data_IF_679442806603
#
_entry.id   IF_679442806603
#
_cell.length_a   1.000
_cell.length_b   1.000
_cell.length_c   1.000
_cell.angle_alpha   90.00
_cell.angle_beta   90.00
_cell.angle_gamma   90.00
#
_symmetry.space_group_name_H-M   'P 1'
#
loop_
_entity.id
_entity.type
_entity.pdbx_description
1 polymer ?
#
# COMPACT_ATOMS: atom_id res chain seq x y z
N UNK A 1 29.16 -11.66 14.27
CA UNK A 1 27.73 -11.41 13.94
C UNK A 1 26.79 -12.41 14.74
N UNK A 2 25.54 -12.07 15.06
CA UNK A 2 24.30 -12.98 15.85
C UNK A 2 23.96 -13.86 15.01
N UNK A 3 24.33 -14.84 15.66
CA UNK A 3 23.28 -15.89 14.03
C UNK A 3 22.16 -16.16 13.86
N UNK A 4 21.76 -15.90 12.58
CA UNK A 4 20.03 -15.12 12.32
C UNK A 4 19.34 -16.25 12.54
N UNK A 5 19.74 -16.91 12.74
CA UNK A 5 18.64 -18.53 12.99
C UNK A 5 18.58 -18.16 15.20
N UNK A 6 19.04 -17.49 15.28
CA UNK A 6 18.61 -16.82 17.15
C UNK A 6 18.23 -15.58 17.39
N UNK A 7 18.03 -14.67 16.27
CA UNK A 7 17.07 -13.63 16.04
C UNK A 7 15.39 -14.26 16.25
N UNK A 8 15.14 -14.03 17.30
CA UNK A 8 14.16 -14.77 18.10
C UNK A 8 12.98 -13.68 18.66
N UNK A 9 11.77 -13.25 18.68
CA UNK A 9 11.07 -12.21 19.52
C UNK A 9 9.62 -12.93 19.90
N UNK A 10 9.18 -12.42 21.04
CA UNK A 10 8.06 -13.45 21.44
C UNK A 10 7.06 -12.15 22.09
N UNK A 11 5.81 -12.37 21.14
CA UNK A 11 4.88 -11.72 21.10
C UNK A 11 3.56 -11.40 22.06
N UNK A 12 4.00 -10.64 22.91
CA UNK A 12 3.12 -10.52 24.13
C UNK A 12 1.70 -9.30 23.86
N UNK A 13 1.69 -8.83 22.85
CA UNK A 13 1.00 -7.23 23.14
C UNK A 13 -0.30 -7.38 23.12
N UNK A 14 -1.01 -7.60 22.19
CA UNK A 14 -2.32 -8.02 22.18
C UNK A 14 -3.02 -9.46 21.51
N UNK A 15 -4.38 -9.21 21.55
CA UNK A 15 -5.03 -10.90 20.98
C UNK A 15 -5.99 -10.35 20.28
N UNK A 16 -6.18 -11.02 19.15
CA UNK A 16 -7.60 -10.83 18.50
C UNK A 16 -8.11 -11.72 18.17
N UNK A 17 -9.56 -12.22 18.39
CA UNK A 17 -10.51 -13.01 18.56
C UNK A 17 -11.69 -12.52 17.79
N UNK A 18 -12.77 -13.83 17.64
CA UNK A 18 -13.91 -13.18 16.86
C UNK A 18 -14.88 -12.18 17.65
N UNK A 19 -14.86 -12.36 18.83
CA UNK A 19 -15.55 -11.55 19.81
C UNK A 19 -15.10 -9.70 19.82
N UNK A 20 -14.15 -9.78 19.37
CA UNK A 20 -13.22 -8.25 19.91
C UNK A 20 -13.47 -7.61 18.52
N UNK A 21 -13.10 -8.36 17.03
CA UNK A 21 -13.31 -8.19 15.82
C UNK A 21 -14.68 -7.79 15.28
N UNK A 22 -14.34 -6.37 14.42
CA UNK A 22 -15.53 -6.16 13.92
C UNK A 22 -15.72 -7.28 13.04
N UNK A 23 -17.28 -6.87 12.08
CA UNK A 23 -18.17 -7.65 11.18
C UNK A 23 -17.53 -7.08 9.86
N UNK A 24 -17.15 -6.24 9.49
CA UNK A 24 -16.79 -5.41 8.89
C UNK A 24 -15.07 -5.33 8.64
N UNK A 25 -14.73 -5.86 7.80
CA UNK A 25 -12.78 -5.73 7.32
C UNK A 25 -12.84 -4.62 7.40
N UNK A 26 -13.33 -3.30 6.75
CA UNK A 26 -12.96 -2.29 6.33
C UNK A 26 -12.85 -1.00 8.13
N UNK A 27 -13.63 -1.73 8.70
CA UNK A 27 -13.92 -1.26 10.14
C UNK A 27 -13.17 -1.66 10.88
N UNK A 28 -12.50 -3.00 10.91
CA UNK A 28 -11.28 -3.72 11.42
C UNK A 28 -10.20 -2.57 11.05
N UNK A 29 -9.81 -2.64 9.60
CA UNK A 29 -8.78 -1.93 9.27
C UNK A 29 -8.66 -0.72 10.26
N UNK A 30 -9.91 0.09 10.01
CA UNK A 30 -10.02 1.80 10.85
C UNK A 30 -9.39 2.04 11.89
N UNK A 31 -9.98 0.61 12.56
CA UNK A 31 -9.68 0.33 14.19
C UNK A 31 -8.47 0.06 14.17
N UNK A 32 -7.51 -0.64 13.40
CA UNK A 32 -6.29 -0.62 13.75
C UNK A 32 -5.51 0.36 13.34
N UNK A 33 -5.52 0.78 12.30
CA UNK A 33 -5.07 2.01 11.66
C UNK A 33 -5.12 3.45 12.52
N UNK A 34 -5.96 3.62 13.02
CA UNK A 34 -5.97 4.75 14.30
C UNK A 34 -5.21 4.07 15.49
N UNK A 35 -5.50 2.99 15.59
CA UNK A 35 -4.23 2.65 16.63
C UNK A 35 -2.55 2.94 16.76
N UNK A 36 -2.35 2.47 15.27
CA UNK A 36 -1.11 3.22 14.58
C UNK A 36 -0.61 4.10 14.65
N UNK A 37 -1.76 5.06 14.36
CA UNK A 37 -1.60 6.84 14.74
C UNK A 37 -1.66 7.04 16.02
N UNK A 38 -2.36 6.47 17.20
CA UNK A 38 -2.68 6.80 18.00
C UNK A 38 -1.16 6.38 19.20
N UNK A 39 -0.61 5.02 18.66
CA UNK A 39 1.11 4.63 18.99
C UNK A 39 2.10 5.47 18.85
N UNK A 40 1.86 6.49 17.69
CA UNK A 40 2.90 7.30 16.88
C UNK A 40 3.48 6.65 16.30
N UNK A 41 3.37 5.06 15.42
CA UNK A 41 4.31 4.79 14.51
C UNK A 41 4.79 5.35 13.66
N UNK A 42 6.20 5.08 12.73
CA UNK A 42 6.76 5.80 11.72
C UNK A 42 6.01 5.14 10.47
N UNK A 43 5.34 6.34 9.87
CA UNK A 43 4.62 6.05 8.62
C UNK A 43 3.84 5.15 8.59
N UNK A 44 2.74 5.06 9.66
CA UNK A 44 2.04 3.69 9.72
C UNK A 44 1.06 3.77 8.07
N UNK A 45 0.94 4.41 7.53
CA UNK A 45 0.50 4.21 5.93
C UNK A 45 1.37 3.72 4.87
N UNK A 46 2.65 3.70 5.10
CA UNK A 46 3.04 2.65 4.88
C UNK A 46 3.03 1.28 4.44
N UNK A 47 2.71 0.63 3.24
CA UNK A 47 2.39 -0.47 2.61
C UNK A 47 2.98 -1.09 1.93
N UNK A 48 3.57 -2.72 1.67
CA UNK A 48 3.94 -3.06 0.71
C UNK A 48 3.24 -3.35 -0.29
N UNK A 49 3.07 -2.79 -1.73
CA UNK A 49 2.60 -3.26 -2.79
C UNK A 49 3.45 -4.54 -3.76
N UNK A 50 2.27 -5.53 -3.61
CA UNK A 50 3.00 -6.82 -4.45
C UNK A 50 1.90 -6.64 -6.05
N UNK A 51 2.97 -6.88 -6.91
CA UNK A 51 2.01 -6.86 -8.58
C UNK A 51 2.90 -7.85 -9.10
N UNK A 52 2.34 -8.76 -10.49
CA UNK A 52 2.83 -9.91 -11.16
C UNK A 52 2.53 -9.21 -12.21
N UNK A 53 4.00 -9.26 -12.96
CA UNK A 53 4.25 -8.94 -14.22
C UNK A 53 3.90 -10.07 -15.13
N UNK A 54 3.77 -9.73 -16.55
CA UNK A 54 3.72 -11.00 -17.46
C UNK A 54 4.39 -12.21 -17.48
N UNK A 55 5.24 -12.26 -17.14
CA UNK A 55 6.37 -12.94 -16.99
C UNK A 55 6.30 -14.22 -15.96
N UNK A 56 4.97 -13.79 -15.21
CA UNK A 56 4.51 -14.42 -13.39
C UNK A 56 5.68 -14.26 -12.67
N UNK A 57 6.05 -13.57 -12.55
CA UNK A 57 7.61 -13.33 -11.13
C UNK A 57 6.55 -11.98 -10.77
N UNK A 58 6.59 -12.52 -8.95
CA UNK A 58 5.69 -11.62 -8.10
C UNK A 58 6.92 -10.01 -8.00
N UNK A 59 6.41 -8.49 -7.58
CA UNK A 59 7.64 -7.93 -7.49
C UNK A 59 6.96 -7.26 -6.62
N UNK A 60 7.80 -6.56 -5.49
CA UNK A 60 7.01 -5.83 -4.31
C UNK A 60 7.72 -4.54 -4.23
N UNK A 61 7.07 -2.96 -3.54
CA UNK A 61 7.69 -1.97 -3.25
C UNK A 61 6.73 -1.70 -2.06
N UNK A 62 7.19 -0.36 -1.42
CA UNK A 62 6.39 0.28 -0.81
C UNK A 62 5.88 1.27 -1.37
N UNK A 63 5.18 1.74 -1.15
CA UNK A 63 4.17 2.89 -1.47
C UNK A 63 3.18 2.93 -0.09
N UNK A 64 2.52 4.34 -0.10
CA UNK A 64 2.17 5.31 0.55
C UNK A 64 0.43 4.89 0.71
N UNK A 65 -0.84 4.75 1.66
CA UNK A 65 -1.48 5.10 1.45
C UNK A 65 -2.16 6.36 1.37
N UNK A 66 -3.28 6.96 0.88
CA UNK A 66 -3.37 8.13 0.77
C UNK A 66 -5.30 8.50 1.22
N UNK A 67 -5.55 7.14 1.15
CA UNK A 67 -7.13 7.36 1.42
C UNK A 67 -7.83 5.64 1.25
N UNK A 68 -8.18 5.38 2.35
CA UNK A 68 -9.67 4.31 2.16
C UNK A 68 -10.87 4.48 2.54
N UNK A 69 -12.07 3.56 1.72
CA UNK A 69 -13.28 3.83 1.77
C UNK A 69 -14.14 2.37 1.35
N UNK A 70 -15.29 2.79 1.34
CA UNK A 70 -16.14 1.21 1.15
C UNK A 70 -15.87 0.83 -0.18
N UNK A 71 -15.31 1.53 -0.99
CA UNK A 71 -14.75 1.46 -2.50
C UNK A 71 -12.98 0.76 -2.59
N UNK A 72 -12.73 0.97 -1.38
CA UNK A 72 -11.28 0.21 -1.50
C UNK A 72 -10.19 1.59 -1.12
N UNK A 73 -8.70 1.01 -1.14
CA UNK A 73 -7.88 1.39 -0.79
C UNK A 73 -6.55 1.85 -1.93
N UNK A 74 -6.80 3.68 -1.51
CA UNK A 74 -6.23 4.48 -2.91
C UNK A 74 -4.86 4.93 -2.69
N UNK A 75 -3.66 4.08 -3.52
CA UNK A 75 -2.15 5.21 -3.68
C UNK A 75 -2.10 6.21 -4.98
N UNK A 76 -1.22 6.46 -5.05
CA UNK A 76 -0.73 7.66 -6.09
C UNK A 76 0.50 7.64 -6.54
N UNK A 77 0.97 7.07 -7.73
CA UNK A 77 2.47 6.39 -8.36
C UNK A 77 2.23 6.99 -9.88
N UNK A 78 3.17 6.66 -10.65
CA UNK A 78 3.74 6.51 -11.86
C UNK A 78 3.03 5.56 -12.94
N UNK A 79 2.40 5.85 -13.96
CA UNK A 79 2.04 4.66 -14.54
C UNK A 79 2.82 3.88 -15.32
N UNK A 80 3.58 4.49 -15.72
CA UNK A 80 4.77 4.21 -16.87
C UNK A 80 5.91 2.92 -15.79
N UNK A 81 5.79 3.14 -14.79
CA UNK A 81 6.69 2.43 -13.68
C UNK A 81 6.70 1.23 -13.48
N UNK A 82 7.40 0.36 -13.50
CA UNK A 82 7.35 -1.18 -13.52
C UNK A 82 5.76 -1.59 -12.89
N UNK A 83 5.33 -1.04 -12.06
CA UNK A 83 4.46 -1.94 -10.78
C UNK A 83 3.37 -1.56 -12.08
N UNK A 84 3.13 0.44 -12.32
CA UNK A 84 2.14 0.18 -13.50
C UNK A 84 1.83 -0.52 -14.61
N UNK A 85 3.15 -1.07 -15.50
CA UNK A 85 2.73 -1.58 -16.54
C UNK A 85 2.52 -3.00 -16.04
N UNK A 86 2.67 -3.40 -14.92
CA UNK A 86 2.63 -5.19 -14.17
C UNK A 86 0.95 -4.88 -13.93
N UNK A 87 0.61 -3.92 -13.59
CA UNK A 87 -1.02 -3.68 -12.96
C UNK A 87 -1.78 -3.59 -14.46
N UNK A 88 -1.26 -2.87 -15.44
CA UNK A 88 -1.72 -2.77 -16.31
C UNK A 88 -2.09 -3.95 -17.39
N UNK A 89 -1.48 -5.27 -17.31
CA UNK A 89 -1.49 -6.64 -17.64
C UNK A 89 -2.08 -7.27 -16.46
N UNK A 90 -2.41 -7.24 -15.49
CA UNK A 90 -2.95 -7.96 -14.55
C UNK A 90 -3.37 -7.49 -13.61
N UNK A 91 -4.32 -6.88 -13.26
CA UNK A 91 -4.97 -6.09 -12.30
C UNK A 91 -5.42 -6.61 -10.79
N UNK A 92 -4.57 -8.18 -10.53
CA UNK A 92 -4.60 -8.47 -8.90
C UNK A 92 -3.01 -7.78 -8.24
N UNK A 93 -3.64 -7.72 -7.43
CA UNK A 93 -2.75 -6.88 -6.46
C UNK A 93 -2.86 -7.23 -5.30
N UNK A 94 -1.51 -7.40 -4.36
CA UNK A 94 -1.72 -7.20 -2.65
C UNK A 94 -1.15 -6.14 -2.21
N UNK A 95 -1.79 -6.16 -0.91
CA UNK A 95 -1.18 -5.10 -0.25
C UNK A 95 -0.90 -5.51 1.21
N UNK A 96 0.17 -5.31 1.81
CA UNK A 96 0.32 -5.17 3.23
C UNK A 96 1.08 -4.42 4.05
N UNK A 97 0.11 -4.17 5.19
CA UNK A 97 1.23 -3.70 6.29
C UNK A 97 1.42 -3.80 7.61
N UNK A 98 2.42 -3.94 7.96
CA UNK A 98 3.21 -4.13 8.48
C UNK A 98 3.80 -3.50 9.92
N UNK A 99 2.91 -3.50 10.92
CA UNK A 99 3.22 -2.55 12.56
C UNK A 99 3.56 -3.34 13.46
N UNK A 100 5.43 -3.27 13.61
CA UNK A 100 6.10 -4.19 13.89
C UNK A 100 5.73 -4.23 15.23
N UNK A 101 5.91 -3.02 15.93
CA UNK A 101 5.04 -1.93 17.38
C UNK A 101 4.33 -2.53 18.26
N UNK A 102 3.38 -3.07 17.18
CA UNK A 102 1.39 -3.46 17.58
C UNK A 102 1.74 -5.12 17.24
N UNK A 103 3.02 -5.67 16.85
CA UNK A 103 3.34 -7.03 16.38
C UNK A 103 1.86 -7.48 15.50
N UNK A 104 1.25 -6.75 14.41
CA UNK A 104 0.26 -6.64 13.75
C UNK A 104 0.91 -6.59 12.10
N UNK A 105 0.28 -7.57 11.15
CA UNK A 105 0.32 -7.66 9.98
C UNK A 105 -1.21 -7.42 9.31
N UNK A 106 -1.65 -6.53 8.50
CA UNK A 106 -2.80 -6.56 7.42
C UNK A 106 -2.06 -6.98 6.35
N UNK A 107 -2.86 -8.04 5.55
CA UNK A 107 -3.08 -8.17 4.28
C UNK A 107 -4.16 -8.01 3.65
N UNK A 108 -4.06 -7.49 2.31
CA UNK A 108 -5.33 -7.36 1.74
C UNK A 108 -4.62 -7.62 0.06
N UNK A 109 -5.84 -8.40 -0.44
CA UNK A 109 -6.01 -9.14 -1.79
C UNK A 109 -7.05 -8.58 -2.61
N UNK A 110 -7.04 -8.04 -3.75
CA UNK A 110 -8.03 -7.67 -4.55
C UNK A 110 -8.26 -7.28 -6.35
N UNK A 111 -8.59 -6.72 -6.59
CA UNK A 111 -8.26 -6.37 -7.90
C UNK A 111 -8.35 -4.88 -8.14
N UNK A 112 -7.64 -4.26 -8.98
CA UNK A 112 -6.81 -2.35 -9.04
C UNK A 112 -7.17 -2.00 -9.93
N UNK A 113 -7.55 -0.52 -10.42
CA UNK A 113 -8.45 0.25 -10.82
C UNK A 113 -7.61 1.69 -10.83
N UNK A 114 -7.50 2.17 -11.70
CA UNK A 114 -7.10 3.50 -11.86
C UNK A 114 -8.35 4.46 -11.65
N UNK A 115 -8.04 5.56 -10.24
CA UNK A 115 -8.99 6.23 -9.99
C UNK A 115 -9.98 7.32 -11.36
N UNK A 116 -10.38 8.22 -10.81
CA UNK A 116 -10.89 8.76 -12.03
C UNK A 116 -9.71 10.31 -12.03
N UNK A 117 -9.62 11.01 -13.03
CA UNK A 117 -8.68 11.98 -13.43
C UNK A 117 -8.71 12.95 -12.28
N UNK A 118 -9.74 13.65 -12.24
CA UNK A 118 -10.26 14.41 -11.11
C UNK A 118 -9.87 14.26 -10.01
N UNK A 119 -9.93 13.11 -9.20
CA UNK A 119 -9.31 12.93 -8.30
C UNK A 119 -8.14 12.65 -8.04
N UNK A 120 -7.54 12.22 -9.02
CA UNK A 120 -6.01 12.21 -9.35
C UNK A 120 -5.28 13.97 -9.29
N UNK A 121 -6.37 14.52 -10.16
CA UNK A 121 -5.40 16.27 -10.08
C UNK A 121 -6.09 16.64 -8.91
N UNK A 122 -7.16 16.33 -8.08
CA UNK A 122 -7.48 17.32 -6.46
C UNK A 122 -6.12 16.49 -5.71
N UNK A 123 -5.59 15.22 -5.78
CA UNK A 123 -4.86 15.08 -4.72
C UNK A 123 -3.48 15.12 -5.45
N UNK A 124 -2.74 15.61 -6.67
CA UNK A 124 -1.70 15.86 -7.15
C UNK A 124 -1.57 17.52 -6.68
N UNK A 125 -2.62 18.18 -7.05
CA UNK A 125 -2.47 19.98 -6.08
C UNK A 125 -2.31 19.80 -4.54
N UNK A 126 -2.35 19.08 -4.12
CA UNK A 126 -2.16 19.16 -2.79
C UNK A 126 -0.82 18.80 -2.24
N UNK A 127 0.02 18.17 -3.35
CA UNK A 127 1.38 17.64 -3.23
C UNK A 127 2.65 18.96 -2.91
N UNK A 128 3.47 18.93 -2.02
CA UNK A 128 4.44 19.79 -2.57
C UNK A 128 5.23 20.27 -3.54
N UNK A 129 5.41 21.19 -3.99
CA UNK A 129 5.91 22.05 -5.12
C UNK A 129 7.02 20.72 -5.66
N UNK A 130 8.23 20.16 -4.93
CA UNK A 130 9.23 19.64 -5.20
C UNK A 130 8.98 18.03 -5.87
N UNK A 131 8.00 17.11 -4.87
CA UNK A 131 7.43 16.81 -5.15
C UNK A 131 6.24 16.58 -6.71
N UNK A 132 6.04 17.50 -6.59
CA UNK A 132 5.15 17.81 -8.39
C UNK A 132 6.11 17.84 -9.42
N UNK A 133 7.36 18.57 -9.00
CA UNK A 133 8.47 18.41 -10.23
C UNK A 133 9.03 17.08 -10.12
N UNK A 134 9.53 16.63 -9.29
CA UNK A 134 9.86 14.68 -9.23
C UNK A 134 9.02 13.85 -10.14
N UNK A 135 7.56 13.84 -9.99
CA UNK A 135 6.82 13.37 -10.64
C UNK A 135 6.84 13.36 -12.30
N UNK A 136 7.27 14.56 -12.60
CA UNK A 136 7.76 14.94 -14.23
C UNK A 136 8.99 14.65 -14.42
N UNK A 137 9.93 15.00 -13.75
CA UNK A 137 11.78 14.12 -13.81
C UNK A 137 11.73 13.06 -13.69
N UNK A 138 11.43 12.05 -12.99
CA UNK A 138 11.71 10.91 -12.73
C UNK A 138 10.71 9.87 -13.96
N UNK A 139 11.75 9.32 -14.72
CA UNK A 139 11.55 7.78 -15.42
C UNK A 139 11.53 6.87 -14.12
N UNK A 140 10.47 6.52 -13.58
CA UNK A 140 10.17 5.72 -12.51
C UNK A 140 10.40 4.35 -13.16
N UNK A 141 11.80 3.24 -12.40
CA UNK A 141 11.54 2.02 -12.55
C UNK A 141 12.67 2.12 -14.05
N UNK A 142 13.15 3.04 -14.76
CA UNK A 142 13.70 2.85 -15.81
C UNK A 142 15.66 3.28 -15.26
N UNK A 143 16.25 2.38 -16.34
CA UNK A 143 17.72 2.42 -16.01
C UNK A 143 18.14 3.85 -16.32
N UNK A 144 19.26 4.49 -15.81
CA UNK A 144 19.53 5.86 -15.77
C UNK A 144 21.04 5.83 -15.49
N UNK A 145 21.57 6.61 -16.57
CA UNK A 145 23.44 6.83 -16.56
C UNK A 145 23.29 7.24 -15.06
N UNK A 146 23.36 8.32 -14.69
CA UNK A 146 23.46 9.07 -13.18
C UNK A 146 22.20 9.52 -12.44
N UNK A 147 22.61 9.95 -11.29
CA UNK A 147 21.48 11.16 -10.61
C UNK A 147 21.95 12.27 -11.16
N UNK A 148 22.19 12.17 -12.09
CA UNK A 148 22.86 13.73 -12.79
C UNK A 148 21.11 13.81 -14.19
N UNK A 149 21.11 12.77 -14.24
CA UNK A 149 19.72 12.79 -15.41
C UNK A 149 19.09 13.48 -14.41
N UNK A 150 18.39 12.93 -13.29
CA UNK A 150 17.15 13.65 -12.81
C UNK A 150 17.45 15.00 -11.92
N UNK A 151 18.34 15.14 -11.86
CA UNK A 151 18.59 16.69 -11.19
C UNK A 151 18.64 17.23 -12.65
N UNK A 152 19.35 16.68 -13.81
CA UNK A 152 18.95 17.95 -15.00
C UNK A 152 17.09 17.99 -15.32
N UNK A 153 16.72 16.81 -15.09
CA UNK A 153 15.18 16.82 -15.89
C UNK A 153 14.73 17.84 -14.61
N UNK A 154 14.33 17.50 -13.09
CA UNK A 154 13.98 18.19 -12.51
C UNK A 154 14.50 19.66 -12.55
N UNK A 155 15.16 20.48 -13.16
CA UNK A 155 16.00 21.77 -13.50
C UNK A 155 14.78 22.28 -14.25
N UNK A 156 14.76 21.27 -15.13
CA UNK A 156 14.18 21.45 -16.70
C UNK A 156 12.46 21.91 -16.50
N UNK A 157 11.99 20.60 -15.92
CA UNK A 157 10.93 20.99 -15.25
C UNK A 157 10.39 22.62 -14.82
N UNK A 158 11.09 22.88 -13.39
CA UNK A 158 10.70 23.71 -12.97
C UNK A 158 11.19 25.15 -13.51
N UNK A 159 11.86 25.13 -14.44
CA UNK A 159 12.28 26.08 -15.59
C UNK A 159 10.59 26.47 -16.36
N UNK A 160 10.30 25.55 -17.04
CA UNK A 160 9.11 24.80 -17.81
C UNK A 160 7.70 25.44 -16.93
N UNK A 161 7.40 24.66 -16.36
CA UNK A 161 6.12 25.18 -15.13
C UNK A 161 6.38 26.17 -14.06
N UNK A 162 7.20 26.93 -14.11
CA UNK A 162 7.36 27.75 -12.70
C UNK A 162 6.73 27.43 -11.66
N UNK A 163 5.93 27.55 -10.98
CA UNK A 163 5.26 27.68 -9.71
C UNK A 163 4.38 26.65 -9.76
N UNK A 164 3.68 25.98 -10.96
CA UNK A 164 2.26 25.38 -10.76
C UNK A 164 2.48 24.05 -11.91
N UNK A 165 3.61 23.26 -11.38
CA UNK A 165 3.46 22.23 -12.57
C UNK A 165 1.53 21.29 -11.94
N UNK A 166 1.30 21.03 -13.85
CA UNK A 166 0.12 20.30 -13.97
C UNK A 166 0.42 18.55 -13.67
N UNK A 167 -0.58 17.98 -13.09
CA UNK A 167 -0.38 16.14 -13.20
C UNK A 167 0.45 16.26 -14.40
N UNK A 168 0.97 15.28 -14.53
CA UNK A 168 1.84 14.24 -15.70
C UNK A 168 0.31 13.78 -15.96
N UNK A 169 0.25 13.03 -17.66
CA UNK A 169 -0.56 11.91 -17.98
C UNK A 169 0.25 11.34 -17.55
N UNK A 170 1.14 10.55 -16.91
CA UNK A 170 2.06 9.17 -16.62
C UNK A 170 1.63 9.40 -15.36
N UNK A 171 0.95 10.01 -14.04
CA UNK A 171 0.84 9.94 -13.12
C UNK A 171 -0.44 10.36 -12.75
N UNK A 172 -0.90 9.59 -11.42
CA UNK A 172 -2.06 9.06 -11.02
C UNK A 172 -2.67 8.20 -9.80
N UNK A 173 -3.97 8.23 -9.36
CA UNK A 173 -4.13 7.20 -8.43
C UNK A 173 -4.58 5.90 -9.13
N UNK A 174 -4.42 4.67 -7.98
CA UNK A 174 -4.92 3.28 -7.86
C UNK A 174 -5.61 3.00 -7.08
N UNK A 175 -6.42 2.38 -7.15
CA UNK A 175 -7.86 1.95 -6.31
C UNK A 175 -7.78 0.23 -6.30
N UNK A 176 -7.58 -0.26 -4.91
CA UNK A 176 -7.79 -1.74 -4.87
C UNK A 176 -9.06 -1.59 -4.25
N UNK A 177 -9.75 -2.50 -4.69
CA UNK A 177 -11.02 -3.02 -4.65
C UNK A 177 -11.36 -4.81 -4.05
N UNK A 178 -11.40 -4.36 -2.54
CA UNK A 178 -11.09 -6.11 -2.16
C UNK A 178 -11.57 -6.96 -1.95
N UNK A 179 -11.29 -7.87 -2.29
CA UNK A 179 -12.21 -9.26 -1.88
C UNK A 179 -12.09 -10.14 -1.19
N UNK A 180 -10.53 -10.16 -0.16
CA UNK A 180 -10.16 -10.49 0.65
C UNK A 180 -8.79 -9.70 1.60
N UNK A 181 -9.73 -9.92 2.67
CA UNK A 181 -8.38 -9.54 4.50
C UNK A 181 -7.81 -10.03 5.10
N UNK A 182 -7.11 -10.39 5.81
CA UNK A 182 -5.88 -11.06 6.92
C UNK A 182 -5.56 -9.92 7.75
N UNK A 183 -6.35 -10.58 8.75
CA UNK A 183 -5.69 -9.75 10.09
C UNK A 183 -4.75 -10.39 10.90
N UNK A 184 -3.74 -10.25 11.26
CA UNK A 184 -2.43 -11.06 11.93
C UNK A 184 -2.06 -10.50 12.98
N UNK A 185 -2.53 -11.05 14.12
CA UNK A 185 -1.80 -10.35 15.42
C UNK A 185 -0.64 -11.42 16.28
N UNK A 186 0.48 -11.24 16.49
CA UNK A 186 1.38 -11.95 17.26
C UNK A 186 1.28 -12.21 18.85
N UNK A 187 1.31 -13.97 18.58
CA UNK A 187 1.27 -14.39 20.73
C UNK A 187 2.43 -14.81 20.77
N UNK A 188 2.63 -15.39 21.74
CA UNK A 188 3.26 -16.56 22.52
C UNK A 188 3.23 -17.77 21.44
N UNK A 189 4.46 -18.71 21.68
CA UNK A 189 4.40 -19.88 20.85
C UNK A 189 4.41 -20.06 19.67
N UNK A 190 4.41 -18.98 18.90
CA UNK A 190 3.89 -18.71 17.43
C UNK A 190 2.57 -18.89 17.03
N UNK A 191 1.55 -19.47 18.22
CA UNK A 191 0.12 -19.48 18.28
C UNK A 191 -0.73 -18.27 17.99
N UNK A 192 -0.28 -17.70 16.64
CA UNK A 192 -0.94 -16.09 16.47
C UNK A 192 -2.14 -16.43 16.03
N UNK A 193 -2.54 -14.92 16.37
CA UNK A 193 -4.24 -15.23 15.81
C UNK A 193 -4.48 -14.69 14.37
N UNK A 194 -5.27 -15.44 13.73
CA UNK A 194 -5.16 -14.71 12.44
C UNK A 194 -6.75 -14.85 11.67
N UNK A 195 -6.97 -13.92 11.64
CA UNK A 195 -8.35 -13.60 11.05
C UNK A 195 -8.99 -13.28 9.96
N UNK A 196 -9.29 -14.09 8.68
CA UNK A 196 -9.76 -13.91 7.40
C UNK A 196 -11.03 -13.64 7.32
N UNK A 197 -11.19 -12.58 6.17
CA UNK A 197 -12.18 -11.54 5.77
C UNK A 197 -12.34 -12.41 4.18
N UNK A 198 -13.10 -12.92 3.58
CA UNK A 198 -13.52 -12.91 2.44
C UNK A 198 -14.93 -12.78 2.16
N UNK A 199 -15.43 -12.19 0.46
CA UNK A 199 -16.42 -12.24 -0.12
C UNK A 199 -16.99 -13.52 -0.24
N UNK A 200 -18.71 -13.21 0.48
CA UNK A 200 -19.21 -14.95 -0.11
C UNK A 200 -20.26 -14.43 -1.48
N UNK A 201 -20.85 -14.75 -1.81
CA UNK A 201 -21.77 -14.65 -3.07
C UNK A 201 -22.84 -13.47 -2.10
N UNK A 202 -22.98 -13.11 -3.42
CA UNK A 202 -23.85 -11.45 -2.33
C UNK A 202 -23.17 -10.75 -1.88
N UNK A 203 -21.75 -10.39 -1.70
CA UNK A 203 -20.93 -9.25 -1.23
C UNK A 203 -20.73 -9.23 0.31
N UNK A 204 -21.75 -10.23 1.04
CA UNK A 204 -21.31 -10.12 2.27
C UNK A 204 -20.27 -10.52 2.63
N UNK A 205 -19.66 -10.17 3.83
CA UNK A 205 -18.11 -10.96 4.63
C UNK A 205 -18.17 -11.56 5.21
N UNK A 206 -17.71 -13.10 4.92
CA UNK A 206 -17.59 -13.96 6.08
C UNK A 206 -16.38 -13.93 6.26
N UNK A 207 -16.22 -14.45 7.88
CA UNK A 207 -14.77 -14.19 8.87
C UNK A 207 -14.52 -15.31 8.82
N UNK A 208 -13.65 -15.81 9.24
CA UNK A 208 -13.20 -17.42 9.32
C UNK A 208 -11.65 -17.11 10.12
N UNK A 209 -11.14 -18.08 11.02
CA UNK A 209 -9.99 -18.17 11.68
C UNK A 209 -9.40 -19.13 10.98
N UNK A 210 -7.94 -18.64 10.89
CA UNK A 210 -6.72 -19.79 10.37
C UNK A 210 -6.06 -19.95 11.18
N UNK A 211 -5.24 -20.69 11.22
CA UNK A 211 -4.15 -21.58 11.62
C UNK A 211 -2.84 -21.07 11.85
N UNK A 212 -2.47 -20.48 12.54
CA UNK A 212 -1.08 -20.10 12.53
C UNK A 212 -0.04 -20.68 11.57
#
# INVERSE_FOLDING_TARGET
MPDIADLRKSYERAELDETASRGDPLEQFGLWFQQALDAQLPEPNAMTLATVGPDQRPSTRVVLIKGFDARGLVWYTNYDSRKGRELAGNSWAALQFHWVELERVVRIEGSVSKVSPAESDAYFATRPLDSRIGAWASPQSEVIASRAVLVANAAKVAAQHVLHPPRPPHWGGYRLSPDRWEFWQGRKSRLHDRLRYRQAEGGQWVRERLAP
#
